data_IF_258724490893
#
_entry.id   IF_258724490893
#
_cell.length_a   1.000
_cell.length_b   1.000
_cell.length_c   1.000
_cell.angle_alpha   90.00
_cell.angle_beta   90.00
_cell.angle_gamma   90.00
#
_symmetry.space_group_name_H-M   'P 1'
#
loop_
_entity.id
_entity.type
_entity.pdbx_description
1 polymer ?
#
# COMPACT_ATOMS: atom_id res chain seq x y z
N UNK A 1 4.06 -54.69 -17.10
CA UNK A 1 4.44 -53.73 -16.11
C UNK A 1 4.75 -52.61 -16.52
N UNK A 2 4.16 -51.23 -16.34
CA UNK A 2 4.64 -50.00 -16.61
C UNK A 2 5.59 -49.53 -15.54
N UNK A 3 6.94 -48.68 -16.20
CA UNK A 3 8.18 -48.33 -15.07
C UNK A 3 7.56 -47.21 -14.24
N UNK A 4 7.57 -47.17 -13.17
CA UNK A 4 7.48 -45.99 -11.95
C UNK A 4 8.33 -45.15 -12.36
N UNK A 5 8.13 -43.82 -12.83
CA UNK A 5 8.12 -42.57 -13.08
C UNK A 5 9.00 -42.32 -11.23
N UNK A 6 10.32 -42.27 -11.19
CA UNK A 6 10.66 -41.52 -9.98
C UNK A 6 10.91 -40.10 -10.15
N UNK A 7 9.72 -39.07 -9.55
CA UNK A 7 9.39 -37.67 -9.80
C UNK A 7 10.99 -37.51 -9.05
N UNK A 8 11.63 -36.59 -9.29
CA UNK A 8 12.85 -35.49 -8.11
C UNK A 8 12.35 -34.26 -7.66
N UNK A 9 11.95 -34.49 -6.26
CA UNK A 9 12.11 -33.38 -5.94
C UNK A 9 12.48 -31.79 -6.55
N UNK A 10 11.84 -30.69 -7.00
CA UNK A 10 12.36 -29.30 -7.35
C UNK A 10 13.42 -28.85 -6.10
N UNK A 11 14.49 -28.56 -6.47
CA UNK A 11 14.78 -27.72 -5.21
C UNK A 11 14.42 -26.50 -4.89
N UNK A 12 14.63 -25.93 -3.83
CA UNK A 12 13.81 -24.26 -3.82
C UNK A 12 14.84 -23.46 -4.00
N UNK A 13 14.28 -22.64 -5.24
CA UNK A 13 15.08 -21.35 -6.02
C UNK A 13 16.08 -20.53 -4.78
N UNK A 14 16.76 -19.99 -5.64
CA UNK A 14 17.51 -19.11 -4.44
C UNK A 14 17.33 -18.50 -4.01
N UNK A 15 16.57 -17.50 -4.59
CA UNK A 15 15.62 -16.35 -3.93
C UNK A 15 14.96 -16.70 -3.39
N UNK A 16 13.62 -17.93 -3.16
CA UNK A 16 12.94 -18.22 -1.95
C UNK A 16 13.95 -18.63 -0.80
N UNK A 17 14.89 -19.18 -1.03
CA UNK A 17 15.84 -19.40 0.09
C UNK A 17 16.47 -18.86 1.08
N UNK A 18 16.53 -17.45 0.99
CA UNK A 18 16.83 -16.07 1.12
C UNK A 18 15.43 -14.88 1.67
N UNK A 19 14.22 -15.29 1.19
CA UNK A 19 13.12 -15.01 1.39
C UNK A 19 12.72 -15.21 3.00
N UNK A 20 12.94 -14.49 3.98
CA UNK A 20 12.02 -14.40 5.12
C UNK A 20 10.34 -14.16 5.44
N UNK A 21 9.85 -15.41 5.74
CA UNK A 21 8.72 -14.93 6.05
C UNK A 21 7.95 -13.70 6.49
N UNK A 22 7.03 -12.80 5.90
CA UNK A 22 6.29 -11.63 5.98
C UNK A 22 6.01 -12.01 7.33
N UNK A 23 6.33 -11.01 8.03
CA UNK A 23 5.88 -11.27 9.96
C UNK A 23 4.39 -9.98 9.63
N UNK A 24 3.80 -11.08 9.13
CA UNK A 24 2.13 -10.53 9.46
C UNK A 24 1.86 -10.56 10.52
N UNK A 25 1.97 -9.21 11.76
CA UNK A 25 1.54 -9.54 12.96
C UNK A 25 0.44 -10.02 13.06
N UNK A 26 -0.14 -9.50 14.54
CA UNK A 26 -1.55 -10.46 15.10
C UNK A 26 -2.55 -9.97 14.05
N UNK A 27 -3.48 -10.79 13.63
CA UNK A 27 -3.95 -10.19 12.79
C UNK A 27 -4.95 -8.68 13.18
N UNK A 28 -5.37 -7.81 12.89
CA UNK A 28 -6.32 -6.88 12.97
C UNK A 28 -7.39 -7.26 14.02
N UNK A 29 -7.85 -7.22 15.18
CA UNK A 29 -9.73 -7.11 15.42
C UNK A 29 -10.37 -6.60 14.39
N UNK A 30 -10.23 -5.49 14.07
CA UNK A 30 -10.90 -4.87 12.97
C UNK A 30 -10.89 -5.37 11.74
N UNK A 31 -11.90 -5.58 11.14
CA UNK A 31 -12.03 -5.87 8.82
C UNK A 31 -12.84 -5.59 9.23
N UNK A 32 -13.17 -5.08 7.35
CA UNK A 32 -13.71 -4.62 6.38
C UNK A 32 -14.91 -5.50 5.91
N UNK A 33 -16.45 -4.39 6.38
CA UNK A 33 -17.83 -5.43 6.04
C UNK A 33 -18.18 -5.12 4.92
N UNK A 34 -17.96 -3.92 4.55
CA UNK A 34 -18.87 -3.89 3.10
C UNK A 34 -18.69 -2.07 3.11
N UNK A 35 -19.96 -1.99 1.88
CA UNK A 35 -20.46 -0.47 2.22
C UNK A 35 -22.13 -0.55 2.23
N UNK A 36 -22.25 0.62 3.65
CA UNK A 36 -23.66 0.52 3.47
C UNK A 36 -24.26 0.98 2.79
N UNK A 37 -25.93 0.24 1.99
CA UNK A 37 -26.57 0.94 0.61
C UNK A 37 -27.15 2.34 0.88
N UNK A 38 -27.36 2.64 2.26
CA UNK A 38 -28.02 3.52 2.56
C UNK A 38 -27.01 5.16 2.55
N UNK A 39 -26.06 4.89 3.45
CA UNK A 39 -25.27 5.77 3.90
C UNK A 39 -23.84 6.21 2.18
N UNK A 40 -23.80 5.07 1.52
CA UNK A 40 -22.55 4.64 1.14
C UNK A 40 -21.49 5.21 2.00
N UNK A 41 -21.03 4.68 2.38
CA UNK A 41 -19.97 4.69 4.05
C UNK A 41 -19.49 3.41 4.29
N UNK A 42 -18.31 3.07 4.39
CA UNK A 42 -17.32 1.98 4.53
C UNK A 42 -17.76 1.21 5.93
N UNK A 43 -17.87 0.05 6.11
CA UNK A 43 -18.22 -0.50 7.72
C UNK A 43 -17.02 -1.29 7.91
N UNK A 44 -16.49 -1.24 9.58
CA UNK A 44 -15.89 -1.86 9.86
C UNK A 44 -16.72 -2.77 11.01
N UNK A 45 -15.72 -4.11 11.01
CA UNK A 45 -17.11 -5.24 12.30
C UNK A 45 -15.28 -5.45 13.35
N UNK A 46 -15.37 -4.93 14.53
CA UNK A 46 -14.50 -5.20 15.25
C UNK A 46 -14.53 -6.22 16.28
N UNK A 47 -14.13 -6.55 17.54
CA UNK A 47 -13.93 -7.51 18.62
C UNK A 47 -15.47 -7.94 19.23
N UNK A 48 -16.41 -7.29 19.26
CA UNK A 48 -17.95 -6.80 19.51
C UNK A 48 -18.43 -7.24 19.20
N UNK A 49 -17.92 -7.49 17.26
CA UNK A 49 -18.69 -7.90 15.77
C UNK A 49 -19.76 -7.20 15.90
N UNK A 50 -20.18 -5.64 16.49
CA UNK A 50 -20.85 -4.24 15.80
C UNK A 50 -19.96 -4.03 14.39
N UNK A 51 -20.99 -3.58 13.64
CA UNK A 51 -20.72 -2.81 12.11
C UNK A 51 -20.68 -1.29 12.78
N UNK A 52 -19.72 -0.73 13.32
CA UNK A 52 -19.50 1.04 12.58
C UNK A 52 -19.13 1.20 11.39
N UNK A 53 -19.19 2.79 10.88
CA UNK A 53 -19.40 3.76 9.83
C UNK A 53 -17.65 3.49 10.17
N UNK A 54 -16.94 3.38 8.65
CA UNK A 54 -15.55 3.43 8.53
C UNK A 54 -14.85 5.30 8.41
N UNK A 55 -15.09 5.86 9.62
CA UNK A 55 -14.19 7.22 9.63
C UNK A 55 -12.56 6.87 9.70
N UNK A 56 -11.75 7.22 8.46
CA UNK A 56 -10.96 7.32 7.71
C UNK A 56 -10.24 8.78 8.26
N UNK A 57 -11.15 9.53 9.07
CA UNK A 57 -10.72 11.32 9.42
C UNK A 57 -10.17 12.15 7.98
N UNK A 58 -9.78 12.86 8.70
CA UNK A 58 -9.27 13.74 7.93
C UNK A 58 -7.83 13.08 6.85
N UNK A 59 -7.81 12.64 6.04
CA UNK A 59 -6.77 12.77 4.38
C UNK A 59 -5.85 14.05 4.32
N UNK A 60 -4.70 14.27 4.67
CA UNK A 60 -4.25 15.40 4.26
C UNK A 60 -4.22 15.25 2.66
N UNK A 61 -5.01 16.42 2.10
CA UNK A 61 -4.17 16.60 0.32
C UNK A 61 -2.78 16.21 0.13
N UNK A 62 -1.95 15.06 -0.41
CA UNK A 62 -0.89 15.73 -1.08
C UNK A 62 -1.01 16.65 -1.38
N UNK A 63 0.37 16.95 -1.42
CA UNK A 63 0.72 18.10 -2.26
C UNK A 63 2.54 18.15 -2.67
N UNK A 64 2.84 17.92 -3.64
CA UNK A 64 4.32 17.38 -4.00
C UNK A 64 5.64 18.73 -3.60
N UNK A 65 6.41 18.07 -3.20
CA UNK A 65 7.43 19.51 -3.00
C UNK A 65 8.41 18.52 -4.51
N UNK A 66 8.57 19.78 -5.68
CA UNK A 66 9.22 19.09 -6.88
C UNK A 66 10.52 20.04 -6.41
N UNK A 67 11.99 19.22 -6.31
CA UNK A 67 13.13 19.98 -6.69
C UNK A 67 13.58 20.50 -8.10
N UNK A 68 13.42 21.39 -8.21
CA UNK A 68 13.98 21.74 -9.31
C UNK A 68 14.61 21.45 -10.13
N UNK A 69 14.09 20.64 -11.76
CA UNK A 69 14.76 19.80 -12.71
C UNK A 69 15.64 20.71 -13.55
N UNK A 70 14.84 21.86 -13.95
CA UNK A 70 15.47 22.51 -15.01
C UNK A 70 16.67 23.04 -14.96
N UNK A 71 17.86 22.70 -16.05
CA UNK A 71 18.92 23.74 -16.41
C UNK A 71 18.60 24.44 -17.51
N UNK A 72 18.21 25.52 -17.29
CA UNK A 72 18.93 26.87 -18.32
C UNK A 72 19.92 26.41 -19.31
N UNK A 73 19.96 27.24 -20.45
CA UNK A 73 21.05 27.31 -21.34
C UNK A 73 22.33 27.10 -21.00
N UNK A 74 22.57 28.24 -20.03
CA UNK A 74 23.85 28.88 -19.13
C UNK A 74 24.36 27.91 -18.11
N UNK A 75 23.15 27.05 -18.14
CA UNK A 75 23.89 25.91 -17.12
C UNK A 75 23.33 25.99 -15.40
N UNK A 76 22.44 27.08 -14.99
CA UNK A 76 21.64 27.63 -13.86
C UNK A 76 20.61 26.41 -13.98
N UNK A 77 20.25 26.24 -12.34
CA UNK A 77 19.24 25.78 -11.90
C UNK A 77 17.84 26.74 -12.21
N UNK A 78 17.06 26.65 -13.54
CA UNK A 78 15.98 27.78 -13.17
C UNK A 78 14.51 26.99 -12.49
N UNK A 79 14.23 27.77 -11.79
CA UNK A 79 12.79 27.83 -11.02
C UNK A 79 11.95 26.96 -11.84
N UNK A 80 11.48 25.97 -11.43
CA UNK A 80 10.53 25.18 -12.45
C UNK A 80 9.44 25.94 -12.04
N UNK A 81 8.17 26.17 -13.05
CA UNK A 81 6.69 26.29 -12.97
C UNK A 81 5.83 25.31 -12.92
N UNK A 82 6.41 24.24 -12.16
CA UNK A 82 5.59 23.40 -12.16
C UNK A 82 5.43 22.72 -10.57
N UNK A 83 4.30 23.17 -10.72
CA UNK A 83 2.99 22.47 -9.59
C UNK A 83 3.84 21.90 -8.33
N UNK A 84 4.92 22.36 -7.34
CA UNK A 84 5.18 21.86 -6.29
C UNK A 84 3.93 22.32 -5.40
N UNK A 85 3.94 21.58 -3.99
CA UNK A 85 2.46 21.29 -3.23
C UNK A 85 3.27 20.76 -1.66
N UNK A 86 3.09 21.34 -1.24
CA UNK A 86 3.56 21.13 0.38
C UNK A 86 1.90 20.69 1.52
N UNK A 87 2.04 19.00 2.20
CA UNK A 87 0.69 19.02 3.00
C UNK A 87 0.29 19.92 4.02
N UNK A 88 -1.00 20.17 3.83
CA UNK A 88 -1.81 21.12 5.22
C UNK A 88 -1.71 20.06 6.29
N UNK A 89 -1.12 20.62 7.34
CA UNK A 89 -1.34 19.53 8.81
C UNK A 89 -2.31 20.32 9.28
N UNK A 90 -3.53 19.53 9.66
CA UNK A 90 -4.73 19.64 9.76
C UNK A 90 -5.01 19.84 11.82
#
# INVERSE_FOLDING_TARGET
>A
MSPAHTQKPTATPWGLRRMTPLRNGSPSPWRYAGIDPVTQTGRWIGEAGVMTPAELGKHGTSVNTYPPTQVGKDGKVDADSGHDATQDEG
#
